data_IF_846041330281
#
_entry.id   IF_846041330281
#
_cell.length_a   1.000
_cell.length_b   1.000
_cell.length_c   1.000
_cell.angle_alpha   90.00
_cell.angle_beta   90.00
_cell.angle_gamma   90.00
#
_symmetry.space_group_name_H-M   'P 1'
#
loop_
_entity.id
_entity.type
_entity.pdbx_description
1 polymer ?
#
# COMPACT_ATOMS: atom_id res chain seq x y z
N UNK A 1 8.74 14.04 14.58
CA UNK A 1 7.57 14.03 13.26
C UNK A 1 8.05 12.65 13.10
N UNK A 2 7.09 11.63 12.93
CA UNK A 2 7.42 10.74 12.18
C UNK A 2 6.04 10.13 11.32
N UNK A 3 6.44 9.72 10.20
CA UNK A 3 5.51 9.16 9.22
C UNK A 3 5.60 8.06 8.76
N UNK A 4 4.81 7.27 9.97
CA UNK A 4 4.97 6.01 9.85
C UNK A 4 4.09 5.14 8.91
N UNK A 5 3.11 5.82 8.89
CA UNK A 5 2.23 5.11 7.59
C UNK A 5 3.16 4.98 6.05
N UNK A 6 3.84 5.57 5.86
CA UNK A 6 4.58 5.81 5.08
C UNK A 6 6.09 4.34 4.84
N UNK A 7 6.46 4.40 6.09
CA UNK A 7 7.22 3.54 6.89
C UNK A 7 7.11 2.37 6.57
N UNK A 8 5.41 2.38 7.22
CA UNK A 8 4.73 0.99 7.04
C UNK A 8 4.65 0.42 5.48
N UNK A 9 3.86 1.05 5.09
CA UNK A 9 3.85 0.71 3.18
C UNK A 9 5.23 0.59 2.90
N UNK A 10 5.96 1.32 2.68
CA UNK A 10 7.86 0.64 2.32
C UNK A 10 7.49 -0.11 2.87
N UNK A 11 7.52 -0.89 4.22
CA UNK A 11 7.93 -2.29 4.52
C UNK A 11 7.36 -3.15 3.84
N UNK A 12 5.69 -3.01 3.70
CA UNK A 12 4.76 -3.64 2.77
C UNK A 12 5.12 -3.91 2.09
N UNK A 13 5.56 -3.16 0.77
CA UNK A 13 5.58 -2.61 -0.71
C UNK A 13 7.00 -3.41 -0.58
N UNK A 14 8.21 -3.49 0.21
CA UNK A 14 8.99 -4.42 0.04
C UNK A 14 8.95 -5.99 -0.05
N UNK A 15 7.96 -6.38 1.19
CA UNK A 15 7.82 -7.70 1.25
C UNK A 15 7.05 -8.14 0.30
N UNK A 16 6.10 -7.53 -0.68
CA UNK A 16 5.41 -7.65 -1.63
C UNK A 16 5.70 -7.69 -2.89
N UNK A 17 7.22 -7.18 -3.17
CA UNK A 17 7.85 -6.92 -4.66
C UNK A 17 8.76 -8.19 -4.46
N UNK A 18 9.46 -8.40 -2.91
CA UNK A 18 10.29 -9.09 -2.94
C UNK A 18 11.87 -8.31 -3.52
N UNK A 19 11.86 -7.43 -3.43
CA UNK A 19 12.94 -6.51 -3.41
C UNK A 19 14.34 -6.50 -2.26
N UNK A 20 15.34 -6.19 -2.50
CA UNK A 20 16.21 -6.06 -1.64
C UNK A 20 16.48 -4.69 -1.25
N UNK A 21 15.94 -4.31 0.00
CA UNK A 21 16.80 -3.36 0.81
C UNK A 21 17.50 -3.42 2.11
N UNK A 22 18.50 -4.18 2.82
CA UNK A 22 19.08 -4.28 4.32
C UNK A 22 19.05 -3.29 5.18
N UNK A 23 19.71 -1.97 4.73
CA UNK A 23 19.60 -0.74 5.48
C UNK A 23 18.39 0.16 5.65
N UNK A 24 17.23 0.12 4.56
CA UNK A 24 16.25 1.31 4.54
C UNK A 24 15.58 0.31 5.08
N UNK A 25 15.48 -0.75 5.18
CA UNK A 25 13.96 -1.37 6.40
C UNK A 25 14.53 -1.49 7.64
N UNK A 26 16.18 -1.25 8.11
CA UNK A 26 16.21 -1.43 8.96
C UNK A 26 15.71 -0.02 9.91
N UNK A 27 16.13 1.23 9.43
CA UNK A 27 15.37 2.40 9.47
C UNK A 27 13.80 2.68 9.65
N UNK A 28 13.13 2.38 8.74
CA UNK A 28 11.64 1.94 8.98
C UNK A 28 11.37 1.26 10.16
N UNK A 29 12.08 -0.19 10.29
CA UNK A 29 11.63 -0.80 11.41
C UNK A 29 11.89 -0.09 12.71
N UNK A 30 13.14 0.57 12.88
CA UNK A 30 13.58 1.32 13.65
C UNK A 30 12.69 2.74 13.90
N UNK A 31 12.54 3.47 13.34
CA UNK A 31 11.53 4.60 13.24
C UNK A 31 10.02 3.95 14.19
N UNK A 32 8.94 2.83 13.25
CA UNK A 32 8.25 2.41 13.83
C UNK A 32 8.14 1.92 15.26
N UNK A 33 9.09 1.38 15.79
CA UNK A 33 9.23 0.88 17.06
C UNK A 33 8.56 -0.56 17.45
N UNK A 34 8.03 -0.40 18.41
CA UNK A 34 6.88 -0.74 19.37
C UNK A 34 5.48 -0.55 18.41
N UNK A 35 5.39 0.29 17.69
CA UNK A 35 3.80 0.63 17.19
C UNK A 35 3.47 -0.20 16.09
N UNK A 36 4.41 -1.44 15.93
CA UNK A 36 4.08 -2.09 14.87
C UNK A 36 3.37 -3.87 15.34
N UNK A 37 3.22 -3.46 16.56
CA UNK A 37 3.08 -4.75 17.81
C UNK A 37 1.58 -4.04 18.19
N UNK A 38 1.18 -3.13 17.85
CA UNK A 38 -0.47 -2.41 18.58
C UNK A 38 -1.50 -2.75 17.63
N UNK A 39 -2.33 -3.17 17.88
CA UNK A 39 -3.47 -3.52 17.27
C UNK A 39 -4.01 -2.21 16.28
N UNK A 40 -4.16 -1.84 14.86
CA UNK A 40 -4.34 -1.05 14.60
C UNK A 40 -4.20 -0.88 13.07
N UNK A 41 -4.67 -0.11 12.03
CA UNK A 41 -4.16 -0.13 10.79
C UNK A 41 -2.75 -0.25 10.44
N UNK A 42 -1.94 0.62 11.18
CA UNK A 42 -0.25 0.83 11.13
C UNK A 42 0.32 -1.16 11.03
N UNK A 43 -0.13 -1.82 12.02
CA UNK A 43 0.19 -2.87 12.06
C UNK A 43 -0.28 -3.70 11.06
N UNK A 44 -1.74 -3.68 10.58
CA UNK A 44 -2.18 -4.32 9.32
C UNK A 44 -1.57 -3.81 8.36
N UNK A 45 -0.89 -2.17 7.82
CA UNK A 45 -0.63 -1.77 7.17
C UNK A 45 0.74 -2.85 6.22
N UNK A 46 2.13 -3.03 7.78
CA UNK A 46 3.55 -3.40 7.77
C UNK A 46 3.42 -5.37 7.81
N UNK A 47 2.33 -5.85 7.95
CA UNK A 47 1.72 -7.22 7.62
C UNK A 47 1.17 -7.31 6.17
N UNK A 48 0.73 -6.35 5.53
CA UNK A 48 -0.49 -6.93 4.11
C UNK A 48 1.31 -7.40 3.19
N UNK A 49 0.14 -8.68 2.79
CA UNK A 49 0.74 -9.64 1.77
C UNK A 49 0.07 -9.55 0.05
N UNK A 50 -0.57 -8.93 0.22
CA UNK A 50 -1.52 -8.52 -1.32
C UNK A 50 -1.60 -7.00 -1.21
N UNK A 51 -2.06 -6.76 -2.30
CA UNK A 51 -2.12 -5.58 -2.92
C UNK A 51 -3.48 -4.63 -1.87
N UNK A 52 -4.82 -6.12 -2.29
CA UNK A 52 -5.95 -5.27 -1.51
C UNK A 52 -5.86 -5.34 0.10
N UNK A 53 -5.27 -6.11 0.36
CA UNK A 53 -4.95 -5.70 2.12
C UNK A 53 -4.77 -4.71 2.31
N UNK A 54 -2.98 -4.43 1.59
CA UNK A 54 -2.43 -3.09 1.69
C UNK A 54 -3.51 -1.51 1.34
N UNK A 55 -4.04 -1.94 0.81
CA UNK A 55 -5.19 -0.78 0.31
C UNK A 55 -6.12 -0.45 1.39
N UNK A 56 -7.01 -2.15 1.80
CA UNK A 56 -7.40 -1.61 2.74
C UNK A 56 -6.80 -0.60 4.39
N UNK A 57 -5.65 -1.18 5.07
CA UNK A 57 -4.91 -1.13 5.84
C UNK A 57 -4.64 0.41 5.58
N UNK A 58 -4.52 1.30 4.29
CA UNK A 58 -4.04 2.62 3.96
C UNK A 58 -5.67 3.16 4.32
N UNK A 59 -6.45 3.00 3.55
CA UNK A 59 -7.66 3.59 3.73
C UNK A 59 -8.10 3.68 5.22
N UNK A 60 -8.03 2.76 5.69
CA UNK A 60 -7.89 2.85 7.73
C UNK A 60 -7.09 3.57 7.96
N UNK A 61 -5.91 3.92 7.55
CA UNK A 61 -4.72 4.72 8.23
C UNK A 61 -5.08 5.94 7.38
N UNK A 62 -5.96 6.31 6.66
CA UNK A 62 -6.15 7.88 6.21
C UNK A 62 -7.51 8.22 6.88
N UNK A 63 -8.34 7.23 7.23
CA UNK A 63 -9.57 7.89 8.45
C UNK A 63 -9.82 8.17 9.44
N UNK A 64 -8.38 7.31 10.32
CA UNK A 64 -7.88 7.54 11.39
C UNK A 64 -6.90 9.05 11.51
N UNK A 65 -6.38 9.25 10.49
CA UNK A 65 -5.62 10.70 10.47
C UNK A 65 -6.45 11.77 10.18
N UNK A 66 -8.00 11.41 9.51
CA UNK A 66 -9.07 12.58 9.06
C UNK A 66 -9.42 12.77 10.27
N UNK A 67 -10.23 11.53 11.02
CA UNK A 67 -10.40 11.95 12.35
C UNK A 67 -10.10 12.87 13.26
N UNK A 68 -8.34 12.20 13.12
CA UNK A 68 -7.54 13.07 14.28
C UNK A 68 -7.73 14.29 13.80
N UNK A 69 -7.41 14.68 12.34
CA UNK A 69 -7.30 16.23 12.37
C UNK A 69 -8.30 16.76 12.48
N UNK A 70 -9.72 16.38 12.28
CA UNK A 70 -11.14 17.28 12.63
C UNK A 70 -11.34 17.35 14.34
N UNK A 71 -10.42 16.22 14.97
CA UNK A 71 -10.53 16.87 16.29
C UNK A 71 -9.42 17.69 16.94
N UNK A 72 -8.86 18.25 16.14
CA UNK A 72 -7.78 19.16 17.08
C UNK A 72 -8.35 20.71 16.60
N UNK A 73 -7.76 21.18 17.48
CA UNK A 73 -7.85 22.42 17.60
C UNK A 73 -7.20 23.81 16.80
N UNK A 74 -7.99 24.87 16.00
CA UNK A 74 -7.56 25.55 15.13
C UNK A 74 -6.63 26.17 15.29
N UNK A 75 -5.67 26.71 16.40
CA UNK A 75 -4.66 27.00 17.02
C UNK A 75 -3.75 26.34 17.50
N UNK A 76 -3.77 24.98 17.06
CA UNK A 76 -3.12 23.79 17.65
C UNK A 76 -1.55 23.76 16.40
N UNK A 77 -0.53 24.13 17.01
CA UNK A 77 1.00 24.66 16.32
C UNK A 77 1.59 23.25 15.57
N UNK A 78 0.80 22.16 15.58
CA UNK A 78 1.03 21.00 14.66
C UNK A 78 -0.29 20.93 13.54
N UNK A 79 -1.04 21.16 13.41
CA UNK A 79 -2.13 21.21 12.75
C UNK A 79 -1.80 21.06 11.38
N UNK A 80 -0.76 21.91 10.78
CA UNK A 80 -0.15 22.32 9.70
C UNK A 80 0.57 20.89 9.14
N UNK A 81 1.17 20.23 10.29
CA UNK A 81 1.89 18.81 10.15
C UNK A 81 1.32 17.71 9.75
N UNK A 82 -0.35 17.42 10.47
CA UNK A 82 -1.34 16.74 9.93
C UNK A 82 -1.82 16.90 9.39
N UNK A 83 -2.14 18.13 8.55
CA UNK A 83 -2.80 18.49 7.53
C UNK A 83 -1.91 17.47 6.02
N UNK A 84 -0.62 18.41 6.48
CA UNK A 84 0.47 17.64 5.31
C UNK A 84 0.24 16.13 5.46
N UNK A 85 0.42 15.58 6.70
CA UNK A 85 0.32 14.19 6.83
C UNK A 85 -1.09 13.39 5.79
N UNK A 86 -2.16 13.80 6.46
CA UNK A 86 -3.08 13.40 5.27
C UNK A 86 -3.04 13.38 4.12
N UNK A 87 -2.50 14.74 3.17
CA UNK A 87 -2.55 14.82 1.95
C UNK A 87 -1.60 14.11 1.49
N UNK A 88 -0.34 13.29 2.47
CA UNK A 88 0.81 12.59 1.95
C UNK A 88 0.03 11.16 1.71
N UNK A 89 -0.37 10.83 2.81
CA UNK A 89 -1.19 9.21 2.83
C UNK A 89 -2.08 8.70 2.04
N UNK A 90 -3.22 10.07 1.61
CA UNK A 90 -4.22 10.07 0.57
C UNK A 90 -3.51 10.26 -0.92
N UNK A 91 -2.18 10.90 -0.86
CA UNK A 91 -1.77 10.63 -2.15
C UNK A 91 -1.08 8.85 -2.41
N UNK A 92 -0.61 8.24 -1.62
CA UNK A 92 -0.10 6.94 -1.24
C UNK A 92 -1.16 6.03 -1.66
N UNK A 93 -2.42 6.29 -0.93
CA UNK A 93 -3.34 5.36 -1.61
C UNK A 93 -3.79 5.11 -2.73
N UNK A 94 -4.10 6.70 -3.63
CA UNK A 94 -4.22 6.56 -4.97
C UNK A 94 -3.30 6.26 -5.79
N UNK A 95 -2.28 6.04 -4.97
CA UNK A 95 -0.83 5.40 -6.23
C UNK A 95 -1.22 4.01 -5.98
N UNK A 96 -1.15 3.36 -4.56
CA UNK A 96 -1.39 1.67 -4.64
C UNK A 96 -2.89 1.84 -5.30
N UNK A 97 -3.86 2.24 -5.45
CA UNK A 97 -5.39 1.89 -6.07
C UNK A 97 -5.20 2.09 -7.70
N UNK A 98 -4.20 2.98 -8.03
CA UNK A 98 -3.87 2.87 -9.73
C UNK A 98 -2.65 1.65 -10.39
N UNK A 99 -2.17 1.46 -9.19
CA UNK A 99 -0.85 0.71 -9.20
C UNK A 99 -1.87 -1.13 -9.65
N UNK A 100 -2.90 -1.29 -8.32
CA UNK A 100 -3.75 -2.78 -8.42
C UNK A 100 -4.73 -2.33 -9.74
N UNK A 101 -5.02 -1.35 -10.09
CA UNK A 101 -5.85 -1.29 -11.82
C UNK A 101 -5.37 -1.95 -12.40
N UNK A 102 -3.80 -1.23 -12.70
CA UNK A 102 -2.64 -1.61 -13.53
C UNK A 102 -2.71 -2.78 -13.79
N UNK A 103 -2.15 -3.46 -12.57
CA UNK A 103 -1.82 -5.32 -12.19
C UNK A 103 -2.96 -5.44 -12.75
N UNK A 104 -4.38 -5.61 -12.59
CA UNK A 104 -5.47 -6.02 -12.54
C UNK A 104 -5.66 -6.40 -13.96
N UNK A 105 -5.32 -5.05 -14.86
CA UNK A 105 -5.58 -4.72 -16.47
C UNK A 105 -4.60 -5.54 -17.19
N UNK A 106 -3.24 -6.17 -16.34
CA UNK A 106 -2.47 -7.15 -17.49
C UNK A 106 -2.44 -8.32 -17.01
N UNK A 107 -2.65 -8.81 -15.88
CA UNK A 107 -3.57 -10.41 -15.52
C UNK A 107 -4.74 -10.44 -16.65
N UNK A 108 -5.74 -9.61 -17.09
CA UNK A 108 -6.65 -9.65 -18.00
C UNK A 108 -5.71 -9.90 -19.46
N UNK A 109 -4.89 -9.28 -20.09
CA UNK A 109 -4.26 -9.15 -20.87
C UNK A 109 -3.47 -10.25 -21.24
N UNK A 110 -3.08 -11.13 -20.59
CA UNK A 110 -2.40 -12.56 -20.30
C UNK A 110 -3.36 -13.87 -20.69
N UNK A 111 -4.64 -13.43 -20.77
CA UNK A 111 -5.38 -14.34 -20.75
C UNK A 111 -6.06 -14.06 -22.35
N UNK A 112 -5.62 -12.88 -22.85
CA UNK A 112 -6.03 -12.66 -24.36
C UNK A 112 -5.07 -12.98 -25.03
N UNK A 113 -3.99 -13.07 -24.25
CA UNK A 113 -2.44 -13.67 -25.53
C UNK A 113 -2.29 -15.33 -25.23
N UNK A 114 -3.10 -15.95 -24.17
CA UNK A 114 -3.18 -17.21 -23.81
C UNK A 114 -3.81 -17.80 -25.05
N UNK A 115 -5.32 -16.97 -25.28
CA UNK A 115 -6.29 -17.30 -26.17
C UNK A 115 -5.91 -17.06 -27.54
N UNK A 116 -4.97 -16.12 -27.95
CA UNK A 116 -4.40 -16.10 -29.36
C UNK A 116 -3.56 -16.98 -29.13
N UNK A 117 -2.95 -17.51 -28.54
CA UNK A 117 -1.76 -18.80 -28.92
C UNK A 117 -2.44 -19.96 -29.14
N UNK A 118 -3.77 -20.40 -28.63
CA UNK A 118 -4.36 -21.42 -29.04
C UNK A 118 -4.94 -21.14 -30.53
N UNK A 119 -6.21 -19.69 -30.67
CA UNK A 119 -6.30 -19.60 -31.71
C UNK A 119 -5.33 -19.97 -33.36
N UNK A 120 -3.91 -19.17 -32.96
CA UNK A 120 -2.74 -19.42 -34.15
C UNK A 120 -2.45 -21.45 -33.93
N UNK A 121 -2.23 -21.96 -32.90
CA UNK A 121 -1.83 -23.15 -33.06
C UNK A 121 -2.49 -23.83 -32.15
N UNK A 122 -3.91 -24.30 -32.85
CA UNK A 122 -4.95 -25.44 -32.56
C UNK A 122 -4.48 -26.60 -31.81
N UNK A 123 -4.15 -27.10 -30.91
CA UNK A 123 -4.44 -28.57 -30.46
C UNK A 123 -4.35 -29.49 -31.13
N UNK A 124 -3.27 -30.36 -31.35
CA UNK A 124 -3.75 -31.59 -31.87
C UNK A 124 -4.72 -32.40 -31.47
N UNK A 125 -5.71 -31.99 -30.57
CA UNK A 125 -7.14 -32.90 -30.59
C UNK A 125 -8.12 -33.01 -31.16
N UNK A 126 -7.96 -32.10 -32.31
CA UNK A 126 -9.05 -32.23 -33.41
C UNK A 126 -8.70 -33.58 -35.14
N UNK A 127 -7.66 -34.39 -34.50
CA UNK A 127 -7.80 -35.46 -35.19
C UNK A 127 -7.99 -36.83 -35.06
#
# INVERSE_FOLDING_TARGET
MACHEIAALRIALHSLLGTRPAAELTHEVAELGDLCEVEGPLRRLTQARDLATLRRALEAAVGEHEAQLASMATDDPKLGYHRALVVTVRGALRDVERMSMMIERFYLDIEDTHDLLHEIFPGSDDV
#
